data_IF_049278080945
#
_entry.id   IF_049278080945
#
_cell.length_a   1.000
_cell.length_b   1.000
_cell.length_c   1.000
_cell.angle_alpha   90.00
_cell.angle_beta   90.00
_cell.angle_gamma   90.00
#
_symmetry.space_group_name_H-M   'P 1'
#
loop_
_entity.id
_entity.type
_entity.pdbx_description
1 polymer ?
#
# COMPACT_ATOMS: atom_id res chain seq x y z
N UNK A 1 -24.68 1.32 -17.16
CA UNK A 1 -24.68 2.31 -17.30
C UNK A 1 -23.46 2.84 -16.71
N UNK A 2 -22.43 3.32 -16.75
CA UNK A 2 -22.08 4.08 -15.65
C UNK A 2 -22.08 5.52 -15.73
N UNK A 3 -23.37 6.10 -14.58
CA UNK A 3 -22.89 7.59 -14.45
C UNK A 3 -22.58 8.43 -13.81
N UNK A 4 -22.03 9.40 -14.28
CA UNK A 4 -21.40 10.77 -13.30
C UNK A 4 -22.42 10.94 -12.21
N UNK A 5 -21.93 10.58 -10.91
CA UNK A 5 -22.79 11.01 -9.65
C UNK A 5 -21.84 12.30 -9.02
N UNK A 6 -22.77 13.10 -8.31
CA UNK A 6 -21.97 13.99 -7.93
C UNK A 6 -22.28 13.76 -6.04
N UNK A 7 -21.17 13.60 -5.19
CA UNK A 7 -21.12 13.36 -4.13
C UNK A 7 -20.58 14.58 -3.42
N UNK A 8 -21.40 15.47 -2.21
CA UNK A 8 -20.93 16.23 -1.04
C UNK A 8 -19.94 15.47 0.06
N UNK A 9 -18.88 16.59 0.34
CA UNK A 9 -17.75 15.49 0.97
C UNK A 9 -17.51 16.64 2.09
N UNK A 10 -17.46 16.65 3.38
CA UNK A 10 -17.02 17.14 4.39
C UNK A 10 -15.60 17.14 4.82
N UNK A 11 -14.35 18.28 4.66
CA UNK A 11 -13.74 18.04 4.70
C UNK A 11 -13.45 19.08 5.90
N UNK A 12 -12.44 18.98 6.53
CA UNK A 12 -11.66 19.76 7.34
C UNK A 12 -10.85 21.21 7.15
N UNK A 13 -11.24 22.48 7.19
CA UNK A 13 -10.89 24.00 6.52
C UNK A 13 -9.89 24.15 5.87
N UNK A 14 -8.49 23.42 6.79
CA UNK A 14 -7.32 23.41 6.74
C UNK A 14 -7.26 22.19 5.44
N UNK A 15 -7.46 21.33 5.58
CA UNK A 15 -7.32 20.40 4.23
C UNK A 15 -7.79 21.00 3.06
N UNK A 16 -9.42 21.46 2.83
CA UNK A 16 -9.62 22.14 2.02
C UNK A 16 -8.87 23.58 1.47
N UNK A 17 -7.87 24.00 2.18
CA UNK A 17 -7.30 25.20 1.76
C UNK A 17 -5.72 24.56 0.96
N UNK A 18 -5.28 23.47 1.58
CA UNK A 18 -4.11 22.89 0.93
C UNK A 18 -4.66 22.12 -0.34
N UNK A 19 -5.97 21.55 -0.90
CA UNK A 19 -6.17 21.36 -1.90
C UNK A 19 -6.42 22.50 -2.72
N UNK A 20 -6.38 23.00 -2.17
CA UNK A 20 -7.02 24.46 -3.45
C UNK A 20 -5.46 24.63 -3.74
N UNK A 21 -4.71 24.93 -3.22
CA UNK A 21 -3.42 25.49 -3.48
C UNK A 21 -3.00 24.41 -4.35
N UNK A 22 -2.62 23.32 -3.73
CA UNK A 22 -2.42 21.89 -5.06
C UNK A 22 -2.77 22.48 -6.27
N UNK A 23 -4.26 22.73 -6.38
CA UNK A 23 -5.25 22.63 -7.46
C UNK A 23 -4.71 23.65 -8.23
N UNK A 24 -4.33 25.18 -7.71
CA UNK A 24 -4.00 26.20 -8.65
C UNK A 24 -2.47 25.61 -9.38
N UNK A 25 -1.21 25.11 -8.46
CA UNK A 25 0.03 25.33 -8.71
C UNK A 25 -0.06 23.85 -9.79
N UNK A 26 -0.93 23.34 -10.02
CA UNK A 26 -0.92 21.77 -10.88
C UNK A 26 -1.96 22.94 -12.33
N UNK A 27 -2.37 23.90 -11.83
CA UNK A 27 -3.46 24.51 -13.16
C UNK A 27 -4.81 23.74 -13.37
N UNK A 28 -4.97 22.72 -11.91
CA UNK A 28 -6.42 21.73 -12.52
C UNK A 28 -7.37 22.16 -11.68
N UNK A 29 -8.64 22.11 -11.67
CA UNK A 29 -9.81 22.25 -10.84
C UNK A 29 -9.51 20.98 -9.85
N UNK A 30 -10.49 21.20 -8.76
CA UNK A 30 -10.03 20.76 -7.20
C UNK A 30 -11.14 18.95 -7.73
N UNK A 31 -12.28 19.42 -8.93
CA UNK A 31 -12.65 17.88 -9.36
C UNK A 31 -11.92 17.28 -9.89
N UNK A 32 -10.62 17.75 -11.04
CA UNK A 32 -10.05 16.73 -11.24
C UNK A 32 -8.72 16.19 -10.76
N UNK A 33 -8.15 16.94 -9.55
CA UNK A 33 -7.34 16.54 -8.02
C UNK A 33 -7.88 15.63 -7.39
N UNK A 34 -9.19 15.52 -6.79
CA UNK A 34 -10.04 14.65 -6.49
C UNK A 34 -9.92 13.23 -7.07
N UNK A 35 -10.14 13.18 -8.57
CA UNK A 35 -10.16 11.78 -9.21
C UNK A 35 -8.60 11.28 -9.37
N UNK A 36 -7.23 12.02 -9.35
CA UNK A 36 -6.15 11.53 -9.80
C UNK A 36 -6.40 10.96 -8.11
N UNK A 37 -6.27 11.61 -7.29
CA UNK A 37 -6.34 11.11 -5.56
C UNK A 37 -6.87 9.93 -5.03
N UNK A 38 -8.51 9.45 -5.90
CA UNK A 38 -9.03 8.74 -5.53
C UNK A 38 -8.43 7.59 -6.44
N UNK A 39 -8.18 7.96 -7.90
CA UNK A 39 -7.83 6.69 -8.40
C UNK A 39 -6.44 6.04 -8.25
N UNK A 40 -5.39 6.92 -7.74
CA UNK A 40 -3.76 6.42 -7.31
C UNK A 40 -4.47 5.47 -6.05
N UNK A 41 -5.43 6.15 -5.41
CA UNK A 41 -5.35 5.50 -3.37
C UNK A 41 -6.07 4.30 -3.92
N UNK A 42 -7.22 3.75 -5.12
CA UNK A 42 -7.49 2.76 -5.64
C UNK A 42 -6.10 2.13 -5.96
N UNK A 43 -5.32 2.59 -6.85
CA UNK A 43 -4.52 1.97 -7.38
C UNK A 43 -3.74 1.09 -6.61
N UNK A 44 -3.35 1.90 -5.22
CA UNK A 44 -2.42 1.37 -4.28
C UNK A 44 -2.94 0.47 -3.37
N UNK A 45 -4.16 0.91 -3.24
CA UNK A 45 -4.96 -0.36 -2.19
C UNK A 45 -5.82 -1.42 -3.08
N UNK A 46 -5.70 -1.24 -4.33
CA UNK A 46 -5.62 -2.92 -4.96
C UNK A 46 -4.85 -3.97 -5.13
N UNK A 47 -3.54 -3.25 -5.25
CA UNK A 47 -2.14 -3.74 -5.11
C UNK A 47 -2.02 -4.30 -3.56
N UNK A 48 -2.59 -3.50 -2.30
CA UNK A 48 -2.20 -4.16 -1.40
C UNK A 48 -3.25 -4.97 -1.06
N UNK A 49 -4.51 -4.82 -1.40
CA UNK A 49 -5.79 -5.79 -1.20
C UNK A 49 -5.97 -6.86 -1.55
N UNK A 50 -4.97 -7.34 -2.56
CA UNK A 50 -4.74 -8.42 -3.74
C UNK A 50 -6.31 -9.19 -4.06
N UNK A 51 -7.26 -8.17 -4.29
CA UNK A 51 -8.20 -8.97 -4.94
C UNK A 51 -7.67 -9.93 -6.39
N UNK A 52 -6.51 -9.62 -6.93
CA UNK A 52 -5.65 -10.63 -7.41
C UNK A 52 -4.57 -11.31 -6.65
N UNK A 53 -4.44 -11.48 -5.57
CA UNK A 53 -3.38 -12.05 -4.63
C UNK A 53 -3.69 -13.53 -5.20
N UNK A 54 -5.02 -13.60 -4.78
CA UNK A 54 -5.78 -15.27 -4.71
C UNK A 54 -5.70 -16.05 -6.31
N UNK A 55 -4.96 -15.31 -7.38
CA UNK A 55 -4.87 -15.41 -8.91
C UNK A 55 -3.42 -15.28 -9.09
N UNK A 56 -2.62 -14.83 -8.14
CA UNK A 56 -1.67 -15.10 -8.09
C UNK A 56 -0.48 -16.54 -8.56
N UNK A 57 -0.32 -16.88 -9.27
CA UNK A 57 0.55 -17.83 -9.56
C UNK A 57 1.59 -18.35 -8.48
N UNK A 58 2.35 -17.62 -8.02
CA UNK A 58 3.01 -17.56 -6.82
C UNK A 58 2.93 -17.94 -5.64
N UNK A 59 1.22 -17.61 -5.11
CA UNK A 59 0.32 -17.52 -4.33
C UNK A 59 -0.31 -19.29 -4.21
N UNK A 60 -0.84 -18.91 -5.49
CA UNK A 60 -1.20 -20.45 -6.03
C UNK A 60 -0.18 -22.19 -5.67
N UNK A 61 0.68 -21.93 -5.96
CA UNK A 61 2.15 -23.17 -6.12
C UNK A 61 1.97 -23.33 -4.57
N UNK A 62 2.03 -22.47 -3.56
CA UNK A 62 2.08 -22.28 -1.99
C UNK A 62 1.11 -23.04 -1.16
N UNK A 63 -0.10 -23.62 -1.24
CA UNK A 63 -0.52 -24.41 -0.71
C UNK A 63 0.32 -25.44 0.26
N UNK A 64 1.16 -24.90 0.62
CA UNK A 64 1.70 -25.50 2.29
C UNK A 64 2.64 -24.87 2.28
N UNK A 65 2.87 -23.20 2.80
CA UNK A 65 4.06 -22.63 3.77
C UNK A 65 4.39 -23.86 4.90
N UNK A 66 5.23 -24.07 4.94
CA UNK A 66 5.92 -25.38 6.03
C UNK A 66 4.62 -24.64 7.09
N UNK A 67 4.39 -25.76 7.90
CA UNK A 67 3.96 -25.71 9.48
C UNK A 67 5.21 -26.19 10.18
N UNK A 68 6.43 -25.11 10.00
CA UNK A 68 7.33 -25.28 11.10
C UNK A 68 6.50 -23.89 12.53
N UNK A 69 6.27 -24.89 13.15
CA UNK A 69 6.03 -24.21 14.64
C UNK A 69 7.43 -23.71 15.19
N UNK A 70 8.01 -22.36 14.48
CA UNK A 70 9.09 -21.46 15.46
C UNK A 70 9.02 -20.14 14.89
N UNK A 71 8.15 -19.75 15.53
CA UNK A 71 7.99 -18.19 15.75
C UNK A 71 9.35 -17.19 15.86
N UNK A 72 10.07 -17.68 15.65
CA UNK A 72 11.71 -16.65 15.78
C UNK A 72 12.78 -16.50 15.22
N UNK A 73 12.50 -17.31 13.77
CA UNK A 73 13.72 -16.62 12.56
C UNK A 73 13.92 -15.05 11.91
N UNK A 74 12.38 -14.08 12.56
CA UNK A 74 12.92 -13.20 12.36
C UNK A 74 13.96 -12.53 13.28
N UNK A 75 13.46 -12.50 14.39
CA UNK A 75 14.59 -12.22 15.52
C UNK A 75 15.85 -12.89 15.63
N UNK A 76 16.04 -13.73 14.89
CA UNK A 76 17.27 -14.89 14.85
C UNK A 76 18.43 -14.30 13.79
N UNK A 77 17.44 -13.63 13.03
CA UNK A 77 17.98 -13.57 11.10
C UNK A 77 19.47 -12.98 11.39
N UNK A 78 19.56 -12.03 12.05
CA UNK A 78 20.94 -11.19 12.43
C UNK A 78 22.47 -12.04 12.96
N UNK A 79 21.45 -12.64 14.00
CA UNK A 79 22.30 -13.59 14.60
C UNK A 79 22.92 -15.38 13.45
N UNK A 80 21.98 -15.77 13.14
CA UNK A 80 22.83 -16.60 11.95
C UNK A 80 23.54 -16.04 10.62
N UNK A 81 23.14 -14.83 10.46
CA UNK A 81 24.16 -14.57 9.53
C UNK A 81 25.62 -13.66 10.01
N UNK A 82 25.64 -13.47 11.08
CA UNK A 82 26.92 -12.61 11.66
C UNK A 82 27.26 -12.66 12.68
N UNK A 83 26.44 -13.83 13.15
CA UNK A 83 27.19 -14.75 14.76
C UNK A 83 28.53 -15.73 14.52
N UNK A 84 28.23 -15.79 12.85
CA UNK A 84 30.18 -16.58 12.41
C UNK A 84 31.60 -15.47 12.43
N UNK A 85 32.02 -14.65 14.30
CA UNK A 85 33.07 -13.58 14.07
C UNK A 85 33.70 -13.76 15.05
N UNK A 86 33.32 -14.69 16.11
CA UNK A 86 34.24 -14.64 17.41
C UNK A 86 34.56 -16.19 17.75
N UNK A 87 36.09 -16.61 17.16
CA UNK A 87 36.92 -17.76 17.74
C UNK A 87 37.93 -17.41 16.67
N UNK A 88 39.41 -16.79 16.82
CA UNK A 88 39.85 -17.04 17.60
C UNK A 88 41.19 -16.74 17.42
N UNK A 89 41.86 -16.06 18.30
CA UNK A 89 43.27 -15.88 18.92
C UNK A 89 43.64 -15.14 19.84
#
# INVERSE_FOLDING_TARGET
MSGKVATNIRLEAEQLKQLKRIAVEKGASLSKLFKEIIADYLERVSTLSGKDWRKDPFFQIGRKPGRSGESTVSEAHDHYLYGRGRRSS
#
